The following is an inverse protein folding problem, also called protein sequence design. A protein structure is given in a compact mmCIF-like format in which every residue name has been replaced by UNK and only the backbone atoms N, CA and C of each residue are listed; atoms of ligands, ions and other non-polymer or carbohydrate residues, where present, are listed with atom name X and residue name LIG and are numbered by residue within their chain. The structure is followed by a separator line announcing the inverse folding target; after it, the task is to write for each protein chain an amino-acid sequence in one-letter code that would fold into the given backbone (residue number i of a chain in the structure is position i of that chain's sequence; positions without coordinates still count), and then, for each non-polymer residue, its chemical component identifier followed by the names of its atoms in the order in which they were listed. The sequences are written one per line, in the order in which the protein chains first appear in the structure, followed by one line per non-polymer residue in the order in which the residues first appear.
data_IF_024301257022
#
_entry.id   IF_024301257022
#
_cell.length_a   1.000
_cell.length_b   1.000
_cell.length_c   1.000
_cell.angle_alpha   90.00
_cell.angle_beta   90.00
_cell.angle_gamma   90.00
#
_symmetry.space_group_name_H-M   'P 1'
#
loop_
_entity.id
_entity.type
_entity.pdbx_description
1 polymer ?
2 water ?
#
# COMPACT_ATOMS: atom_id res chain seq x y z
N UNK A 1 5.12 -13.78 -2.07
CA UNK A 1 5.95 -14.15 -0.93
C UNK A 1 5.31 -13.75 0.38
N UNK A 2 5.77 -14.34 1.48
CA UNK A 2 5.19 -14.07 2.78
C UNK A 2 5.34 -12.58 3.13
N UNK A 3 4.32 -12.04 3.82
CA UNK A 3 4.37 -10.66 4.25
C UNK A 3 5.54 -10.46 5.20
N UNK A 4 6.20 -9.31 5.09
CA UNK A 4 7.38 -9.06 5.92
C UNK A 4 7.45 -7.58 6.28
N UNK A 5 8.35 -7.27 7.21
CA UNK A 5 8.66 -5.88 7.55
C UNK A 5 9.67 -5.36 6.53
N UNK A 6 9.19 -4.60 5.55
CA UNK A 6 10.02 -4.18 4.42
C UNK A 6 10.78 -2.87 4.69
N UNK A 7 10.47 -2.17 5.81
CA UNK A 7 10.89 -0.79 6.02
C UNK A 7 9.92 0.27 5.53
N UNK A 8 8.90 -0.12 4.76
CA UNK A 8 7.88 0.78 4.23
C UNK A 8 6.53 0.29 4.78
N UNK A 9 5.81 1.16 5.50
CA UNK A 9 4.47 0.89 6.03
C UNK A 9 3.40 1.34 5.08
N UNK A 10 2.34 0.53 4.93
CA UNK A 10 1.11 0.89 4.23
C UNK A 10 -0.06 0.47 5.14
N UNK A 11 -0.92 1.44 5.51
CA UNK A 11 -2.02 1.21 6.47
C UNK A 11 -3.27 1.99 6.06
N UNK A 12 -4.42 1.60 6.63
CA UNK A 12 -5.66 2.34 6.39
C UNK A 12 -5.61 3.76 6.99
N UNK A 13 -6.25 4.70 6.27
CA UNK A 13 -6.56 6.04 6.80
C UNK A 13 -7.93 6.10 7.48
N UNK A 14 -8.83 5.16 7.18
CA UNK A 14 -10.11 5.07 7.84
C UNK A 14 -10.60 3.64 7.70
N UNK A 15 -11.54 3.27 8.57
CA UNK A 15 -12.15 1.94 8.52
C UNK A 15 -12.70 1.63 7.13
N UNK A 16 -12.54 0.39 6.68
CA UNK A 16 -13.13 -0.10 5.44
C UNK A 16 -14.52 -0.64 5.73
N UNK A 17 -15.59 0.03 5.24
CA UNK A 17 -16.97 -0.42 5.43
C UNK A 17 -17.43 -1.45 4.39
N UNK A 18 -16.59 -1.76 3.39
CA UNK A 18 -16.87 -2.85 2.44
C UNK A 18 -17.84 -2.57 1.29
N UNK A 19 -18.42 -1.34 1.22
CA UNK A 19 -19.56 -1.00 0.33
C UNK A 19 -19.11 -0.35 -0.99
N UNK A 20 -17.89 0.16 -1.04
CA UNK A 20 -17.37 0.91 -2.18
C UNK A 20 -16.18 0.16 -2.77
N UNK A 21 -15.85 0.48 -4.02
CA UNK A 21 -14.67 -0.15 -4.64
C UNK A 21 -13.34 0.45 -4.15
N UNK A 22 -13.35 1.62 -3.51
CA UNK A 22 -12.12 2.28 -3.07
C UNK A 22 -11.90 2.15 -1.55
N UNK A 23 -10.62 2.27 -1.16
CA UNK A 23 -10.18 2.39 0.23
C UNK A 23 -9.18 3.55 0.30
N UNK A 24 -9.01 4.14 1.48
CA UNK A 24 -8.10 5.26 1.73
C UNK A 24 -6.90 4.73 2.52
N UNK A 25 -5.69 4.89 1.94
CA UNK A 25 -4.45 4.38 2.48
C UNK A 25 -3.45 5.50 2.80
N UNK A 26 -2.46 5.16 3.63
CA UNK A 26 -1.32 6.01 3.98
C UNK A 26 -0.04 5.18 3.90
N UNK A 27 1.06 5.76 3.38
CA UNK A 27 2.34 5.08 3.25
C UNK A 27 3.45 5.94 3.85
N UNK A 28 4.36 5.34 4.61
CA UNK A 28 5.51 6.08 5.17
C UNK A 28 6.71 5.15 5.34
N UNK A 29 7.89 5.74 5.52
CA UNK A 29 9.13 4.99 5.72
C UNK A 29 9.35 4.77 7.21
N UNK A 30 9.40 3.50 7.61
CA UNK A 30 9.65 3.06 8.97
C UNK A 30 11.14 2.77 9.21
N UNK A 31 11.88 2.28 8.21
CA UNK A 31 13.32 1.97 8.32
C UNK A 31 14.05 2.36 7.04
N UNK A 32 14.59 3.59 6.96
CA UNK A 32 15.28 4.01 5.74
C UNK A 32 16.52 3.18 5.41
N UNK A 33 17.10 2.45 6.38
CA UNK A 33 18.28 1.63 6.08
C UNK A 33 17.99 0.54 5.05
N UNK A 34 16.71 0.15 4.90
CA UNK A 34 16.30 -0.91 3.97
C UNK A 34 16.02 -0.39 2.55
N UNK A 35 16.20 0.92 2.28
CA UNK A 35 15.99 1.52 0.96
C UNK A 35 17.31 1.98 0.37
N UNK A 36 17.48 1.78 -0.96
CA UNK A 36 18.67 2.30 -1.65
C UNK A 36 18.69 3.82 -1.73
N UNK A 37 17.53 4.45 -1.98
CA UNK A 37 17.43 5.90 -2.04
C UNK A 37 16.73 6.40 -0.78
N UNK A 38 17.32 7.40 -0.16
CA UNK A 38 16.80 7.90 1.12
C UNK A 38 15.87 9.07 0.79
N UNK A 39 14.55 8.96 0.97
CA UNK A 39 13.68 10.06 0.53
C UNK A 39 13.67 11.25 1.48
N UNK A 40 13.25 12.40 0.93
CA UNK A 40 12.81 13.53 1.76
C UNK A 40 11.71 13.07 2.72
N UNK A 41 11.71 13.61 3.94
CA UNK A 41 10.72 13.23 4.97
C UNK A 41 9.67 14.34 5.05
N UNK A 42 8.65 14.22 4.22
CA UNK A 42 7.52 15.14 4.22
C UNK A 42 6.27 14.52 4.85
N UNK A 43 6.41 13.44 5.63
CA UNK A 43 5.27 12.79 6.25
C UNK A 43 4.65 11.74 5.35
N UNK A 44 3.55 11.18 5.83
CA UNK A 44 2.90 10.09 5.12
C UNK A 44 2.36 10.53 3.75
N UNK A 45 2.49 9.64 2.78
CA UNK A 45 1.90 9.78 1.45
C UNK A 45 0.49 9.18 1.52
N UNK A 46 -0.54 10.03 1.37
CA UNK A 46 -1.93 9.58 1.36
C UNK A 46 -2.37 9.24 -0.06
N UNK A 47 -3.26 8.24 -0.20
CA UNK A 47 -3.81 7.93 -1.52
C UNK A 47 -5.05 7.06 -1.42
N UNK A 48 -6.03 7.34 -2.29
CA UNK A 48 -7.08 6.38 -2.57
C UNK A 48 -6.54 5.23 -3.41
N UNK A 49 -7.15 4.06 -3.26
CA UNK A 49 -6.80 2.88 -4.05
C UNK A 49 -8.10 2.18 -4.47
N UNK A 50 -8.26 1.94 -5.79
CA UNK A 50 -9.46 1.29 -6.31
C UNK A 50 -9.21 -0.23 -6.43
N UNK A 51 -9.84 -1.01 -5.54
CA UNK A 51 -9.64 -2.45 -5.50
C UNK A 51 -10.09 -3.16 -6.78
N UNK A 52 -11.04 -2.57 -7.52
CA UNK A 52 -11.55 -3.20 -8.74
C UNK A 52 -10.74 -2.87 -9.98
N UNK A 53 -10.05 -1.74 -10.02
CA UNK A 53 -9.44 -1.27 -11.25
C UNK A 53 -7.92 -1.10 -11.21
N UNK A 54 -7.31 -1.06 -10.02
CA UNK A 54 -5.90 -0.74 -9.83
C UNK A 54 -5.12 -1.93 -9.31
N UNK A 55 -3.80 -1.93 -9.53
CA UNK A 55 -2.88 -2.91 -8.99
C UNK A 55 -1.83 -2.23 -8.12
N UNK A 56 -1.23 -2.98 -7.18
CA UNK A 56 -0.10 -2.43 -6.41
C UNK A 56 1.06 -1.97 -7.27
N UNK A 57 1.34 -2.70 -8.37
CA UNK A 57 2.46 -2.34 -9.26
C UNK A 57 2.23 -1.00 -9.96
N UNK A 58 1.01 -0.74 -10.41
CA UNK A 58 0.74 0.53 -11.09
C UNK A 58 0.89 1.71 -10.12
N UNK A 59 0.34 1.60 -8.92
CA UNK A 59 0.43 2.71 -7.96
C UNK A 59 1.88 2.95 -7.51
N UNK A 60 2.65 1.87 -7.25
CA UNK A 60 4.07 2.00 -6.94
C UNK A 60 4.80 2.73 -8.06
N UNK A 61 4.52 2.37 -9.32
CA UNK A 61 5.19 3.03 -10.45
C UNK A 61 4.86 4.52 -10.51
N UNK A 62 3.61 4.87 -10.27
CA UNK A 62 3.23 6.29 -10.22
C UNK A 62 3.95 7.05 -9.12
N UNK A 63 4.24 6.39 -7.99
CA UNK A 63 5.06 7.01 -6.94
C UNK A 63 6.50 7.25 -7.40
N UNK A 64 7.09 6.32 -8.16
CA UNK A 64 8.40 6.54 -8.77
C UNK A 64 8.35 7.73 -9.74
N UNK A 65 7.33 7.77 -10.60
CA UNK A 65 7.21 8.84 -11.60
C UNK A 65 6.98 10.20 -10.96
N UNK A 66 6.45 10.24 -9.74
CA UNK A 66 6.22 11.47 -8.98
C UNK A 66 7.43 11.90 -8.15
N UNK A 67 8.50 11.08 -8.11
CA UNK A 67 9.73 11.40 -7.42
C UNK A 67 9.79 10.98 -5.96
N UNK A 68 8.82 10.18 -5.49
CA UNK A 68 8.75 9.91 -4.04
C UNK A 68 9.83 8.89 -3.59
N UNK A 69 10.22 7.95 -4.47
CA UNK A 69 11.20 6.92 -4.17
C UNK A 69 12.13 6.74 -5.38
N UNK A 70 13.32 6.23 -5.10
CA UNK A 70 14.27 5.81 -6.13
C UNK A 70 13.73 4.61 -6.90
N UNK A 71 14.01 4.57 -8.22
CA UNK A 71 13.52 3.49 -9.07
C UNK A 71 14.01 2.11 -8.60
N UNK A 72 15.19 2.02 -7.96
CA UNK A 72 15.66 0.71 -7.48
C UNK A 72 14.90 0.21 -6.24
N UNK A 73 14.00 1.00 -5.67
CA UNK A 73 13.15 0.59 -4.56
C UNK A 73 11.71 0.29 -4.99
N UNK A 74 11.40 0.26 -6.30
CA UNK A 74 10.02 0.08 -6.74
C UNK A 74 9.45 -1.26 -6.27
N UNK A 75 10.24 -2.36 -6.27
CA UNK A 75 9.70 -3.67 -5.86
C UNK A 75 9.30 -3.67 -4.38
N UNK A 76 10.05 -2.97 -3.53
CA UNK A 76 9.75 -2.86 -2.09
C UNK A 76 8.45 -2.09 -1.86
N UNK A 77 8.28 -0.96 -2.58
CA UNK A 77 7.04 -0.18 -2.49
C UNK A 77 5.84 -1.03 -2.92
N UNK A 78 5.96 -1.69 -4.11
CA UNK A 78 4.86 -2.54 -4.61
C UNK A 78 4.51 -3.66 -3.62
N UNK A 79 5.52 -4.35 -3.07
CA UNK A 79 5.24 -5.43 -2.11
C UNK A 79 4.53 -4.92 -0.85
N UNK A 80 4.92 -3.74 -0.37
CA UNK A 80 4.30 -3.18 0.85
C UNK A 80 2.82 -2.84 0.61
N UNK A 81 2.50 -2.29 -0.56
CA UNK A 81 1.11 -2.04 -0.90
C UNK A 81 0.35 -3.37 -1.03
N UNK A 82 0.94 -4.32 -1.79
CA UNK A 82 0.32 -5.64 -2.02
C UNK A 82 -0.02 -6.37 -0.70
N UNK A 83 0.93 -6.39 0.24
CA UNK A 83 0.72 -7.11 1.52
C UNK A 83 -0.54 -6.54 2.23
N UNK A 84 -0.68 -5.20 2.24
CA UNK A 84 -1.81 -4.56 2.94
C UNK A 84 -3.14 -4.79 2.20
N UNK A 85 -3.14 -4.66 0.87
CA UNK A 85 -4.35 -4.88 0.07
C UNK A 85 -4.84 -6.33 0.20
N UNK A 86 -3.91 -7.29 0.26
CA UNK A 86 -4.30 -8.71 0.43
C UNK A 86 -5.10 -8.94 1.74
N UNK A 87 -4.69 -8.28 2.82
CA UNK A 87 -5.42 -8.36 4.09
C UNK A 87 -6.80 -7.74 4.00
N UNK A 88 -6.91 -6.57 3.34
CA UNK A 88 -8.20 -5.93 3.15
C UNK A 88 -9.16 -6.84 2.39
N UNK A 89 -8.67 -7.45 1.30
CA UNK A 89 -9.51 -8.35 0.47
C UNK A 89 -9.91 -9.62 1.23
N UNK A 90 -8.98 -10.19 2.02
CA UNK A 90 -9.32 -11.35 2.85
C UNK A 90 -10.49 -11.03 3.79
N UNK A 91 -10.42 -9.88 4.47
CA UNK A 91 -11.50 -9.52 5.38
C UNK A 91 -12.83 -9.33 4.63
N UNK A 92 -12.81 -8.65 3.47
CA UNK A 92 -14.06 -8.47 2.70
C UNK A 92 -14.71 -9.81 2.32
N UNK A 93 -13.90 -10.79 1.94
CA UNK A 93 -14.40 -12.07 1.45
C UNK A 93 -14.68 -13.10 2.53
N UNK A 94 -13.90 -13.16 3.61
CA UNK A 94 -13.91 -14.28 4.56
C UNK A 94 -14.37 -13.91 5.98
N UNK A 95 -14.53 -12.61 6.30
CA UNK A 95 -14.88 -12.16 7.67
C UNK A 95 -16.11 -11.25 7.67
N UNK A 96 -16.14 -10.25 6.77
CA UNK A 96 -17.20 -9.25 6.73
C UNK A 96 -18.59 -9.81 6.42
N UNK A 97 -18.76 -10.80 5.53
CA UNK A 97 -20.11 -11.29 5.23
C UNK A 97 -20.78 -11.93 6.44
N UNK A 98 -22.10 -11.81 6.47
CA UNK A 98 -22.93 -12.41 7.53
C UNK A 98 -22.80 -13.93 7.52
#
# INVERSE_FOLDING_TARGET
SMAEDTGVRVELAEEDHGRKSTIALRLWVEDPKKLKGKPKDNGAIEFTFDLEKETPDEVAQEMIESGFFHESDVKIVAKSIRDRVALIQWRRERIWPA
#
